data_IF_461717461689
#
_entry.id   IF_461717461689
#
_cell.length_a   1.000
_cell.length_b   1.000
_cell.length_c   1.000
_cell.angle_alpha   90.00
_cell.angle_beta   90.00
_cell.angle_gamma   90.00
#
_symmetry.space_group_name_H-M   'P 1'
#
loop_
_entity.id
_entity.type
_entity.pdbx_description
1 polymer ?
#
# COMPACT_ATOMS: atom_id res chain seq x y z
N UNK A 1 -10.62 -7.41 17.76
CA UNK A 1 -9.16 -6.75 17.63
C UNK A 1 -7.71 -6.93 18.43
N UNK A 2 -6.79 -7.14 17.47
CA UNK A 2 -5.42 -7.14 18.07
C UNK A 2 -4.78 -6.07 17.87
N UNK A 3 -3.57 -5.30 19.12
CA UNK A 3 -2.48 -4.85 18.60
C UNK A 3 -1.19 -5.68 19.18
N UNK A 4 -0.13 -5.31 18.04
CA UNK A 4 1.35 -5.70 18.81
C UNK A 4 2.28 -5.21 18.53
N UNK A 5 2.52 -4.25 19.35
CA UNK A 5 3.65 -3.01 19.85
C UNK A 5 4.80 -3.23 19.73
N UNK A 6 5.72 -2.63 19.80
CA UNK A 6 7.17 -2.29 20.04
C UNK A 6 7.48 -3.29 21.33
N UNK A 7 8.51 -3.92 21.77
CA UNK A 7 8.43 -4.84 22.81
C UNK A 7 9.12 -3.84 23.88
N UNK A 8 8.60 -4.46 25.31
CA UNK A 8 8.72 -3.24 26.52
C UNK A 8 10.06 -2.68 26.94
N UNK A 9 10.71 -3.79 26.38
CA UNK A 9 12.78 -2.95 27.04
C UNK A 9 12.41 -1.30 25.89
N UNK A 10 11.80 -1.21 24.42
CA UNK A 10 12.34 -0.37 23.73
C UNK A 10 11.14 0.83 23.85
N UNK A 11 10.14 0.20 24.87
CA UNK A 11 9.11 1.20 24.64
C UNK A 11 9.12 2.48 24.93
N UNK A 12 9.96 3.16 26.16
CA UNK A 12 10.46 4.11 26.41
C UNK A 12 11.07 4.84 25.08
N UNK A 13 11.97 4.43 24.32
CA UNK A 13 12.36 5.09 22.93
C UNK A 13 11.47 5.07 21.71
N UNK A 14 10.29 4.55 21.99
CA UNK A 14 9.49 3.90 20.36
C UNK A 14 7.78 4.37 21.24
N UNK A 15 7.57 6.16 21.71
CA UNK A 15 6.38 6.55 22.29
C UNK A 15 5.29 6.51 20.95
N UNK A 16 5.93 6.77 19.66
CA UNK A 16 5.50 6.21 18.62
C UNK A 16 4.32 4.93 18.19
N UNK A 17 5.16 4.00 19.24
CA UNK A 17 4.48 2.90 19.31
C UNK A 17 3.26 2.76 20.08
N UNK A 18 3.06 3.86 21.63
CA UNK A 18 2.32 3.40 22.58
C UNK A 18 1.09 4.63 22.09
N UNK A 19 1.66 5.61 20.95
CA UNK A 19 0.79 6.53 20.16
C UNK A 19 -0.16 6.04 19.50
N UNK A 20 0.22 4.83 18.12
CA UNK A 20 -0.17 3.85 17.61
C UNK A 20 -1.49 2.90 18.62
N UNK A 21 -1.18 2.51 19.63
CA UNK A 21 -1.66 1.89 20.24
C UNK A 21 -2.76 2.12 20.64
N UNK A 22 -2.74 3.36 21.70
CA UNK A 22 -3.99 4.39 22.00
C UNK A 22 -4.48 4.74 21.36
N UNK A 23 -4.34 5.47 20.05
CA UNK A 23 -5.55 6.13 18.98
C UNK A 23 -6.06 4.64 18.16
N UNK A 24 -5.39 3.55 17.92
CA UNK A 24 -6.54 2.16 17.80
C UNK A 24 -7.26 1.32 18.54
N UNK A 25 -6.79 1.82 20.19
CA UNK A 25 -8.06 1.20 21.11
C UNK A 25 -8.83 2.65 20.99
N UNK A 26 -9.03 3.66 20.48
CA UNK A 26 -9.55 4.84 21.13
C UNK A 26 -10.73 4.99 20.10
N UNK A 27 -10.26 4.73 18.74
CA UNK A 27 -11.30 4.63 17.48
C UNK A 27 -12.04 3.00 17.76
N UNK A 28 -11.45 1.80 18.34
CA UNK A 28 -12.86 0.74 18.01
C UNK A 28 -13.12 0.50 19.38
N UNK A 29 -12.72 0.70 20.75
CA UNK A 29 -13.35 0.70 21.68
C UNK A 29 -14.84 1.23 21.82
N UNK A 30 -15.22 2.46 21.31
CA UNK A 30 -16.61 3.37 21.51
C UNK A 30 -17.42 2.36 20.50
N UNK A 31 -17.02 1.26 19.75
CA UNK A 31 -17.56 1.29 18.58
C UNK A 31 -18.17 -0.14 19.24
N UNK A 32 -17.45 -0.56 20.51
CA UNK A 32 -17.94 -1.66 21.17
C UNK A 32 -16.77 -3.10 20.81
N UNK A 33 -15.91 -2.65 20.09
CA UNK A 33 -14.73 -3.66 19.96
C UNK A 33 -13.54 -3.87 20.88
N UNK A 34 -13.64 -4.86 21.16
CA UNK A 34 -12.41 -5.42 22.54
C UNK A 34 -11.59 -5.26 21.61
N UNK A 35 -10.25 -4.61 22.22
CA UNK A 35 -9.10 -5.00 21.50
C UNK A 35 -8.11 -5.67 22.33
N UNK A 36 -7.48 -6.75 21.97
CA UNK A 36 -6.16 -7.64 22.44
C UNK A 36 -4.75 -6.70 22.69
N UNK A 37 -4.19 -6.42 23.18
CA UNK A 37 -2.71 -5.79 22.91
C UNK A 37 -2.02 -7.13 23.70
N UNK A 38 -0.62 -7.60 22.59
CA UNK A 38 -0.04 -8.21 23.20
C UNK A 38 1.10 -7.20 23.93
N UNK A 39 1.69 -7.56 25.49
CA UNK A 39 2.40 -7.69 26.35
C UNK A 39 3.59 -8.32 26.61
N UNK A 40 4.39 -8.64 25.81
CA UNK A 40 6.00 -9.38 25.89
C UNK A 40 6.90 -8.41 26.73
N UNK A 41 7.16 -9.05 27.46
CA UNK A 41 8.19 -8.30 28.60
C UNK A 41 10.07 -8.59 27.64
N UNK A 42 10.21 -9.34 27.08
CA UNK A 42 11.45 -9.83 25.82
C UNK A 42 11.67 -8.81 25.12
N UNK A 43 12.90 -8.59 24.89
CA UNK A 43 13.36 -7.84 23.58
C UNK A 43 12.86 -8.53 22.36
N UNK A 44 12.99 -7.60 21.49
CA UNK A 44 11.94 -7.74 19.74
C UNK A 44 13.21 -8.96 19.18
N UNK A 45 12.43 -9.78 18.56
CA UNK A 45 12.74 -11.01 18.02
C UNK A 45 13.59 -11.71 19.15
N UNK A 46 13.85 -11.79 20.35
CA UNK A 46 14.36 -12.92 20.82
C UNK A 46 13.21 -14.18 20.79
N UNK A 47 14.02 -15.46 21.05
CA UNK A 47 13.28 -17.01 21.41
C UNK A 47 12.20 -16.85 21.94
N UNK A 48 12.46 -15.77 23.48
CA UNK A 48 11.02 -15.59 24.49
C UNK A 48 10.38 -14.67 23.67
N UNK A 49 10.11 -13.57 23.17
CA UNK A 49 9.51 -12.73 22.37
C UNK A 49 8.52 -13.64 21.47
N UNK A 50 9.20 -14.30 21.00
CA UNK A 50 8.67 -15.58 19.53
C UNK A 50 7.78 -16.27 20.25
N UNK A 51 8.07 -16.88 21.74
CA UNK A 51 7.51 -18.03 22.31
C UNK A 51 6.25 -17.17 22.73
N UNK A 52 6.44 -16.12 23.11
CA UNK A 52 4.91 -15.12 23.92
C UNK A 52 4.40 -14.56 22.83
N UNK A 53 4.69 -14.17 21.81
CA UNK A 53 3.44 -13.74 20.51
C UNK A 53 2.97 -15.06 20.01
N UNK A 54 3.85 -16.08 19.82
CA UNK A 54 2.85 -17.37 19.63
C UNK A 54 1.82 -17.78 20.79
N UNK A 55 2.18 -17.57 21.73
CA UNK A 55 0.72 -18.05 22.80
C UNK A 55 0.06 -17.05 22.32
N UNK A 56 0.46 -15.68 22.33
CA UNK A 56 -0.71 -14.74 22.47
C UNK A 56 -1.40 -14.73 20.87
N UNK A 57 -0.83 -15.57 19.75
CA UNK A 57 -1.47 -15.40 18.45
C UNK A 57 -2.61 -17.34 18.83
N UNK A 58 -2.02 -17.61 19.94
CA UNK A 58 -2.89 -19.26 19.72
C UNK A 58 -4.22 -18.53 20.84
N UNK A 59 -4.10 -17.79 21.49
CA UNK A 59 -5.24 -17.52 22.44
C UNK A 59 -5.96 -16.46 22.08
N UNK A 60 -5.48 -15.70 21.03
CA UNK A 60 -6.45 -14.42 20.04
C UNK A 60 -7.41 -15.45 19.76
N UNK A 61 -8.57 -14.80 20.30
CA UNK A 61 -10.32 -15.41 19.39
C UNK A 61 -10.15 -15.00 17.99
N UNK A 62 -11.08 -16.10 17.17
CA UNK A 62 -10.69 -15.83 15.34
C UNK A 62 -12.03 -16.13 14.95
N UNK A 63 -12.62 -14.76 14.17
CA UNK A 63 -11.93 -14.58 13.21
C UNK A 63 -10.96 -13.27 14.23
N UNK A 64 -9.78 -12.74 13.35
CA UNK A 64 -9.11 -11.71 14.53
C UNK A 64 -8.73 -10.44 13.80
N UNK A 65 -8.66 -8.93 13.14
CA UNK A 65 -8.05 -8.14 12.73
C UNK A 65 -7.12 -7.84 13.92
N UNK A 66 -5.55 -7.56 12.91
CA UNK A 66 -4.05 -7.22 13.86
C UNK A 66 -3.63 -5.99 13.29
N UNK A 67 -3.45 -5.05 14.19
CA UNK A 67 -2.48 -4.22 13.65
C UNK A 67 -1.00 -4.59 14.61
N UNK A 68 -0.13 -4.07 13.75
CA UNK A 68 1.08 -4.10 14.66
C UNK A 68 1.63 -3.17 14.53
N UNK A 69 2.55 -2.20 15.41
CA UNK A 69 3.44 -0.93 15.24
C UNK A 69 3.49 -0.18 14.13
N UNK A 70 4.23 -1.66 13.12
CA UNK A 70 5.58 -1.52 12.51
C UNK A 70 5.64 -2.68 11.64
N UNK A 71 6.03 -2.48 9.83
CA UNK A 71 6.10 -3.46 9.17
C UNK A 71 6.84 -5.28 9.59
N UNK A 72 7.97 -4.58 9.94
CA UNK A 72 8.86 -5.76 10.52
C UNK A 72 8.51 -6.66 11.89
N UNK A 73 7.79 -6.31 12.72
CA UNK A 73 6.66 -6.61 13.46
C UNK A 73 5.78 -7.00 12.89
N UNK A 74 4.88 -6.64 12.25
CA UNK A 74 3.63 -7.87 11.17
C UNK A 74 4.46 -8.69 10.55
N UNK A 75 5.67 -8.22 10.47
CA UNK A 75 6.82 -9.85 9.49
C UNK A 75 6.57 -10.97 10.50
N UNK A 76 7.22 -10.88 11.75
CA UNK A 76 6.83 -11.66 12.65
C UNK A 76 6.07 -12.24 13.11
N UNK A 77 4.91 -11.55 13.37
CA UNK A 77 3.48 -11.83 13.64
C UNK A 77 3.31 -12.96 12.31
N UNK A 78 3.38 -12.12 11.16
CA UNK A 78 3.07 -13.41 9.99
C UNK A 78 3.81 -14.72 10.15
N UNK A 79 4.95 -14.44 10.33
CA UNK A 79 6.02 -16.17 10.20
C UNK A 79 5.45 -16.66 11.47
N UNK A 80 4.90 -16.23 13.05
CA UNK A 80 4.53 -16.77 13.80
C UNK A 80 3.48 -17.56 13.69
N UNK A 81 2.39 -16.89 12.61
CA UNK A 81 0.79 -17.12 12.37
C UNK A 81 1.31 -18.29 11.18
N UNK A 82 2.21 -18.48 10.18
CA UNK A 82 2.93 -19.58 9.86
C UNK A 82 2.94 -21.02 10.27
N UNK A 83 4.10 -20.65 11.07
CA UNK A 83 4.21 -21.93 12.35
C UNK A 83 3.38 -22.59 12.84
N UNK A 84 1.90 -21.16 13.48
CA UNK A 84 1.07 -22.20 14.34
C UNK A 84 -0.09 -22.95 12.99
N UNK A 85 0.31 -22.62 11.62
CA UNK A 85 -0.70 -23.16 11.09
C UNK A 85 -2.29 -21.76 10.56
N UNK A 86 -2.19 -21.12 11.28
CA UNK A 86 -3.09 -19.84 11.60
C UNK A 86 -3.20 -18.97 10.06
N UNK A 87 -4.68 -19.83 9.24
CA UNK A 87 -4.53 -18.70 8.17
C UNK A 87 -4.64 -17.17 8.16
N UNK A 88 -3.96 -16.76 7.28
CA UNK A 88 -3.67 -15.19 7.00
C UNK A 88 -4.49 -14.73 6.12
N UNK A 89 -5.26 -14.15 5.77
CA UNK A 89 -6.25 -13.46 6.15
C UNK A 89 -7.11 -14.28 6.94
N UNK A 90 -7.70 -15.37 6.62
CA UNK A 90 -8.75 -15.92 6.74
C UNK A 90 -9.50 -16.17 8.63
N UNK A 91 -8.15 -16.36 9.18
CA UNK A 91 -8.55 -16.63 10.59
C UNK A 91 -7.80 -15.13 11.53
N UNK A 92 -6.64 -14.40 10.88
CA UNK A 92 -6.04 -13.22 11.16
C UNK A 92 -5.54 -12.36 10.41
N UNK A 93 -6.41 -11.36 10.17
CA UNK A 93 -6.15 -10.16 8.88
C UNK A 93 -4.75 -9.25 9.64
N UNK A 94 -3.79 -9.07 8.95
CA UNK A 94 -2.70 -8.30 10.01
C UNK A 94 -2.42 -7.16 8.62
N UNK A 95 -2.82 -6.06 9.55
CA UNK A 95 -1.56 -4.81 8.87
C UNK A 95 -0.37 -4.18 9.75
N UNK A 96 0.27 -3.89 8.57
CA UNK A 96 1.41 -3.00 9.41
C UNK A 96 1.14 -1.64 9.17
N UNK A 97 2.38 -0.56 9.16
CA UNK A 97 2.95 0.47 8.76
C UNK A 97 4.29 0.81 8.35
N UNK A 98 4.28 1.87 7.71
CA UNK A 98 5.73 2.31 7.17
C UNK A 98 5.34 1.79 5.54
N UNK A 99 4.87 1.04 5.03
CA UNK A 99 4.87 0.44 3.81
C UNK A 99 6.25 -0.16 3.42
N UNK A 100 7.10 -0.35 4.00
CA UNK A 100 8.84 -0.67 3.77
C UNK A 100 7.98 -1.94 2.39
N UNK A 101 8.45 -1.35 1.34
CA UNK A 101 8.55 -3.08 0.09
C UNK A 101 9.07 -3.94 -0.09
N UNK A 102 10.29 -3.55 0.70
CA UNK A 102 11.24 -4.91 1.13
C UNK A 102 10.46 -5.67 1.77
N UNK A 103 10.01 -5.47 3.25
CA UNK A 103 9.06 -6.36 3.90
C UNK A 103 8.17 -7.12 3.98
N UNK A 104 7.23 -5.65 3.09
CA UNK A 104 6.03 -5.79 2.93
C UNK A 104 5.66 -7.05 1.39
N UNK A 105 7.18 -6.87 0.55
CA UNK A 105 7.14 -8.23 -0.53
C UNK A 105 7.68 -9.76 -0.35
N UNK A 106 8.22 -9.41 0.83
CA UNK A 106 9.20 -10.80 0.86
C UNK A 106 8.26 -11.41 2.22
N UNK A 107 7.16 -10.50 2.82
CA UNK A 107 5.98 -11.69 3.88
C UNK A 107 5.05 -12.51 2.83
N UNK A 108 4.92 -13.46 3.70
CA UNK A 108 4.22 -14.66 3.07
C UNK A 108 2.81 -14.91 4.17
N UNK A 109 2.03 -14.43 3.83
CA UNK A 109 1.55 -13.75 2.42
C UNK A 109 1.44 -12.36 2.72
N UNK A 110 1.94 -11.37 1.42
CA UNK A 110 2.14 -10.11 1.39
C UNK A 110 1.63 -9.08 1.92
N UNK A 111 2.21 -8.81 2.92
CA UNK A 111 2.47 -7.90 4.11
C UNK A 111 1.42 -6.35 3.41
N UNK A 112 -0.17 -6.17 3.94
CA UNK A 112 -1.15 -4.54 3.64
C UNK A 112 -0.32 -4.07 4.67
N UNK A 113 -0.15 -2.50 4.19
CA UNK A 113 0.57 -1.86 5.24
C UNK A 113 -0.11 -0.32 5.23
N UNK A 114 -0.05 0.73 5.77
CA UNK A 114 -0.46 1.55 6.11
C UNK A 114 0.70 2.61 5.89
N UNK A 115 0.79 3.33 4.41
CA UNK A 115 1.80 4.56 4.00
C UNK A 115 1.57 5.82 4.78
N UNK A 116 2.56 6.01 5.19
CA UNK A 116 2.70 7.39 5.91
C UNK A 116 3.46 7.90 4.79
N UNK A 117 3.06 9.65 4.59
CA UNK A 117 3.99 10.36 3.57
C UNK A 117 4.70 10.85 4.18
N UNK A 118 5.85 10.41 4.23
CA UNK A 118 7.31 10.37 4.70
C UNK A 118 7.71 11.58 4.06
N UNK A 119 7.64 12.01 2.79
CA UNK A 119 8.14 13.00 1.71
C UNK A 119 7.41 14.38 2.49
N UNK A 120 6.21 14.40 2.68
CA UNK A 120 5.64 15.81 3.20
C UNK A 120 6.29 16.09 4.66
N UNK A 121 6.23 14.92 5.20
CA UNK A 121 6.59 15.75 6.54
C UNK A 121 8.20 15.71 6.54
N UNK A 122 9.36 15.19 6.00
CA UNK A 122 10.44 15.55 5.56
C UNK A 122 10.78 16.87 5.17
N UNK A 123 9.78 17.12 3.92
CA UNK A 123 9.79 18.47 3.61
C UNK A 123 9.12 19.29 4.55
N UNK A 124 8.00 19.74 5.42
CA UNK A 124 7.14 20.05 6.43
C UNK A 124 8.59 20.76 7.76
N UNK A 125 9.06 19.57 8.14
CA UNK A 125 10.02 19.57 8.81
C UNK A 125 11.35 20.36 8.60
N UNK A 126 12.04 20.10 7.16
CA UNK A 126 12.89 21.13 6.64
C UNK A 126 12.47 22.68 6.66
N UNK A 127 11.13 23.12 6.59
CA UNK A 127 11.03 24.56 6.28
C UNK A 127 10.34 24.85 7.50
N UNK A 128 10.14 24.36 8.55
CA UNK A 128 10.08 24.73 10.07
C UNK A 128 11.22 24.99 10.76
N UNK A 129 12.11 23.73 10.00
CA UNK A 129 13.63 24.00 10.90
C UNK A 129 14.14 25.38 10.25
N UNK A 130 14.10 25.78 8.66
CA UNK A 130 14.91 26.53 8.03
C UNK A 130 14.13 28.15 8.62
N UNK A 131 12.86 27.99 9.25
CA UNK A 131 12.13 29.40 9.83
C UNK A 131 12.76 29.71 11.34
N UNK A 132 13.21 27.80 12.17
CA UNK A 132 13.74 28.27 13.00
C UNK A 132 15.56 28.81 13.38
N UNK A 133 15.89 28.43 11.84
CA UNK A 133 17.03 28.70 11.97
C UNK A 133 17.43 30.24 11.47
N UNK A 134 16.19 30.93 10.56
CA UNK A 134 16.52 32.62 10.75
C UNK A 134 15.56 32.95 11.61
N UNK A 135 15.32 32.80 12.68
CA UNK A 135 14.80 33.00 13.91
C UNK A 135 12.75 33.54 14.11
N UNK A 136 12.62 33.14 13.00
CA UNK A 136 11.16 33.10 12.06
C UNK A 136 10.37 32.10 13.42
N UNK A 137 9.10 32.25 13.76
CA UNK A 137 8.22 31.27 14.49
C UNK A 137 7.46 30.28 12.79
N UNK A 138 7.85 29.20 13.11
CA UNK A 138 7.41 27.94 11.77
C UNK A 138 5.91 28.70 11.48
N UNK A 139 5.09 28.69 10.72
CA UNK A 139 3.89 28.46 10.28
C UNK A 139 3.14 27.23 11.05
N UNK A 140 1.85 27.84 11.62
CA UNK A 140 1.41 26.96 12.36
C UNK A 140 0.68 25.77 10.98
N UNK A 141 0.59 25.64 9.95
CA UNK A 141 0.50 24.64 8.64
C UNK A 141 1.56 23.66 9.00
N UNK A 142 2.69 24.26 8.95
CA UNK A 142 4.45 23.34 9.27
C UNK A 142 4.37 22.39 10.30
N UNK A 143 3.39 22.63 11.22
CA UNK A 143 3.50 21.76 12.54
C UNK A 143 2.20 21.22 13.29
N UNK A 144 1.33 21.05 12.37
CA UNK A 144 0.08 19.78 11.94
C UNK A 144 0.82 18.64 11.60
N UNK A 145 -0.38 17.24 12.10
CA UNK A 145 -0.05 16.22 11.78
C UNK A 145 -0.46 16.16 10.07
N UNK A 146 0.78 15.42 9.35
CA UNK A 146 0.30 14.93 8.27
C UNK A 146 -0.46 13.46 7.88
N UNK A 147 -1.32 13.27 7.47
CA UNK A 147 -1.86 12.56 7.17
C UNK A 147 -1.44 11.14 6.95
N UNK A 148 -1.72 10.32 6.47
CA UNK A 148 -1.05 8.80 6.05
C UNK A 148 -1.68 9.26 4.65
N UNK A 149 -1.01 8.50 3.35
CA UNK A 149 -1.06 8.94 1.97
C UNK A 149 -2.00 8.03 1.68
N UNK A 150 -1.72 6.48 2.18
CA UNK A 150 -2.97 5.62 1.50
C UNK A 150 -2.57 3.96 2.81
N UNK A 151 -3.77 3.22 2.55
CA UNK A 151 -3.48 1.61 2.84
C UNK A 151 -3.37 0.98 1.39
N UNK A 152 -2.04 0.66 1.08
CA UNK A 152 -1.00 -0.34 0.43
C UNK A 152 -2.10 -1.93 1.05
N UNK A 153 -3.03 -2.03 0.17
CA UNK A 153 -3.78 -3.33 0.42
C UNK A 153 -3.18 -4.21 -0.20
N UNK A 154 -2.66 -5.58 0.16
CA UNK A 154 -2.22 -6.77 -0.04
C UNK A 154 -2.64 -8.38 0.80
N UNK A 155 -1.96 -9.63 0.31
CA UNK A 155 -2.64 -10.33 0.78
C UNK A 155 -3.45 -10.83 1.98
N UNK A 156 -2.40 -9.91 3.76
CA UNK A 156 -2.94 -10.24 4.82
C UNK A 156 -3.61 -9.78 5.14
N UNK A 157 -4.62 -8.80 4.61
CA UNK A 157 -5.32 -8.46 5.43
C UNK A 157 -6.83 -8.06 4.30
N UNK A 158 -6.63 -8.52 2.80
CA UNK A 158 -6.79 -8.43 1.81
C UNK A 158 -8.60 -9.08 2.06
N UNK A 159 -9.65 -8.77 1.63
CA UNK A 159 -11.32 -9.25 2.25
C UNK A 159 -11.03 -10.64 1.73
N UNK A 160 -11.56 -11.22 2.20
CA UNK A 160 -11.76 -13.03 1.96
C UNK A 160 -13.24 -13.25 1.06
N UNK A 161 -13.93 -12.01 1.32
CA UNK A 161 -15.00 -12.10 0.26
C UNK A 161 -14.99 -13.13 -0.84
N UNK A 162 -15.57 -13.87 -2.07
CA UNK A 162 -14.86 -14.36 -3.39
C UNK A 162 -15.39 -13.30 -4.20
N UNK A 163 -15.97 -12.26 -4.04
CA UNK A 163 -16.46 -10.57 -4.70
C UNK A 163 -14.22 -10.01 -4.81
N UNK A 164 -13.69 -10.23 -3.88
CA UNK A 164 -12.98 -9.26 -3.69
C UNK A 164 -11.51 -10.23 -3.73
N UNK A 165 -11.51 -11.57 -3.81
CA UNK A 165 -10.55 -12.51 -4.52
C UNK A 165 -11.08 -12.51 -5.87
N UNK A 166 -11.69 -12.47 -6.64
CA UNK A 166 -12.11 -11.61 -7.86
C UNK A 166 -11.63 -11.18 -8.13
N UNK A 167 -12.15 -9.94 -7.72
CA UNK A 167 -10.96 -8.40 -7.95
C UNK A 167 -10.19 -8.16 -8.05
N UNK A 168 -9.16 -8.74 -6.67
CA UNK A 168 -7.78 -8.91 -7.27
C UNK A 168 -7.46 -9.78 -8.40
N UNK A 169 -7.44 -11.25 -8.20
CA UNK A 169 -7.14 -11.75 -9.57
C UNK A 169 -7.06 -10.88 -10.75
N UNK A 170 -8.33 -9.84 -10.73
CA UNK A 170 -8.42 -9.39 -12.28
C UNK A 170 -7.56 -8.07 -12.42
N UNK A 171 -7.80 -7.49 -11.35
CA UNK A 171 -6.55 -6.12 -11.34
C UNK A 171 -4.59 -7.14 -11.40
N UNK A 172 -4.70 -8.06 -11.28
CA UNK A 172 -3.08 -8.49 -11.08
C UNK A 172 -3.26 -9.08 -12.57
N UNK A 173 -4.00 -9.68 -13.23
CA UNK A 173 -4.11 -9.90 -14.98
C UNK A 173 -3.70 -8.94 -15.57
N UNK A 174 -4.88 -7.78 -15.29
CA UNK A 174 -4.32 -6.25 -15.90
C UNK A 174 -3.18 -5.69 -16.08
N UNK A 175 -2.76 -5.70 -14.60
CA UNK A 175 -1.27 -5.15 -14.67
C UNK A 175 -0.23 -5.76 -15.17
N UNK A 176 -0.60 -6.80 -15.17
CA UNK A 176 0.65 -8.08 -16.10
C UNK A 176 0.42 -8.34 -17.72
N UNK A 177 -0.84 -8.06 -18.06
CA UNK A 177 -1.29 -8.03 -19.47
C UNK A 177 -1.57 -6.87 -20.09
N UNK A 178 -2.09 -5.82 -19.51
CA UNK A 178 -2.75 -4.76 -20.28
C UNK A 178 -1.75 -4.32 -21.44
N UNK A 179 -0.68 -4.48 -21.70
CA UNK A 179 0.17 -3.77 -23.03
C UNK A 179 0.45 -4.92 -23.91
N UNK A 180 -0.76 -6.52 -23.63
CA UNK A 180 -0.84 -7.02 -24.60
C UNK A 180 -2.20 -7.14 -25.66
N UNK A 181 -2.83 -6.12 -25.53
CA UNK A 181 -3.75 -5.67 -26.24
C UNK A 181 -5.21 -6.28 -25.41
N UNK A 182 -5.18 -7.00 -24.45
CA UNK A 182 -6.34 -7.50 -23.90
C UNK A 182 -7.63 -6.40 -23.65
N UNK A 183 -8.71 -7.19 -23.73
CA UNK A 183 -10.35 -6.83 -23.32
C UNK A 183 -10.70 -6.96 -22.21
N UNK A 184 -11.81 -6.13 -21.94
CA UNK A 184 -12.77 -6.95 -20.40
C UNK A 184 -12.84 -8.04 -20.53
N UNK A 185 -13.28 -8.78 -21.63
CA UNK A 185 -13.86 -9.93 -22.04
C UNK A 185 -12.76 -11.64 -21.46
N UNK A 186 -11.25 -10.38 -22.03
CA UNK A 186 -10.66 -12.24 -21.42
C UNK A 186 -10.21 -12.07 -20.11
N UNK A 187 -10.07 -10.45 -19.47
CA UNK A 187 -9.78 -10.37 -17.95
C UNK A 187 -10.93 -11.46 -17.30
N UNK A 188 -12.03 -11.42 -17.91
CA UNK A 188 -13.59 -12.10 -17.41
C UNK A 188 -12.97 -13.67 -17.45
N UNK A 189 -12.59 -13.84 -18.09
CA UNK A 189 -12.41 -15.38 -19.01
C UNK A 189 -11.05 -15.68 -17.95
N UNK A 190 -9.89 -14.90 -17.74
CA UNK A 190 -8.80 -15.32 -16.89
C UNK A 190 -9.43 -15.77 -15.74
N UNK A 191 -10.25 -14.84 -14.84
CA UNK A 191 -10.43 -15.42 -13.72
C UNK A 191 -11.84 -15.63 -13.29
N UNK A 192 -12.33 -16.85 -14.60
CA UNK A 192 -13.57 -17.66 -14.42
C UNK A 192 -14.87 -17.06 -14.21
N UNK A 193 -15.44 -16.05 -14.88
CA UNK A 193 -16.72 -15.55 -14.65
C UNK A 193 -16.95 -14.51 -15.81
N UNK A 194 -18.72 -14.57 -16.03
CA UNK A 194 -18.93 -13.86 -17.38
C UNK A 194 -18.75 -12.42 -17.12
N UNK A 195 -18.45 -11.54 -18.17
CA UNK A 195 -18.11 -10.31 -18.44
C UNK A 195 -19.64 -9.20 -17.46
N UNK A 196 -20.87 -9.58 -17.33
CA UNK A 196 -21.60 -9.30 -16.66
C UNK A 196 -21.36 -9.60 -14.82
N UNK A 197 -20.80 -10.32 -14.49
CA UNK A 197 -20.67 -10.38 -13.15
C UNK A 197 -19.32 -9.86 -12.95
N UNK A 198 -18.34 -9.83 -13.67
CA UNK A 198 -16.78 -8.97 -12.93
C UNK A 198 -17.45 -7.22 -13.87
N UNK A 199 -18.05 -6.72 -14.25
CA UNK A 199 -18.47 -5.69 -14.16
C UNK A 199 -19.07 -5.18 -13.33
N UNK A 200 -20.15 -5.98 -12.82
CA UNK A 200 -21.02 -5.79 -11.65
C UNK A 200 -20.25 -5.91 -10.13
N UNK A 201 -19.53 -6.71 -10.18
CA UNK A 201 -18.50 -6.83 -8.94
C UNK A 201 -17.52 -5.72 -8.93
N UNK A 202 -16.84 -5.02 -10.02
CA UNK A 202 -16.21 -3.89 -10.59
C UNK A 202 -16.78 -2.35 -9.34
N UNK A 203 -17.86 -2.64 -10.34
CA UNK A 203 -18.59 -1.42 -9.90
C UNK A 203 -19.27 -1.21 -8.37
N UNK A 204 -19.44 -2.71 -7.60
CA UNK A 204 -19.56 -2.73 -6.17
C UNK A 204 -18.47 -2.69 -5.01
N UNK A 205 -17.33 -2.85 -5.93
CA UNK A 205 -15.95 -3.13 -4.72
C UNK A 205 -14.67 -2.40 -5.37
N UNK A 206 -14.71 -2.03 -6.61
CA UNK A 206 -13.25 -1.05 -7.07
C UNK A 206 -14.27 0.26 -7.47
N UNK A 207 -13.35 1.37 -7.24
CA UNK A 207 -13.93 2.75 -7.65
C UNK A 207 -13.69 2.72 -9.63
N UNK A 208 -12.96 2.17 -9.66
CA UNK A 208 -13.02 1.90 -11.50
C UNK A 208 -13.47 0.82 -11.97
N UNK A 209 -14.26 1.52 -13.17
CA UNK A 209 -14.60 -0.05 -14.50
C UNK A 209 -13.49 -0.45 -14.87
N UNK A 210 -13.40 -2.16 -15.16
CA UNK A 210 -12.18 -2.68 -15.65
C UNK A 210 -11.85 -2.41 -16.89
N UNK A 211 -12.42 -1.62 -17.72
CA UNK A 211 -11.73 -0.74 -18.70
C UNK A 211 -11.03 0.77 -18.42
N UNK A 212 -11.28 1.37 -16.99
CA UNK A 212 -10.48 2.14 -16.40
C UNK A 212 -9.21 1.76 -15.91
N UNK A 213 -9.38 0.40 -15.59
CA UNK A 213 -7.85 0.08 -14.49
C UNK A 213 -7.19 -0.38 -16.07
N UNK A 214 -7.82 -0.74 -17.16
CA UNK A 214 -6.97 -1.48 -18.06
C UNK A 214 -6.01 0.17 -19.17
N UNK A 215 -6.98 1.17 -19.13
CA UNK A 215 -6.25 1.73 -19.38
C UNK A 215 -5.09 2.68 -18.50
N UNK A 216 -5.62 3.06 -17.04
CA UNK A 216 -4.75 2.99 -15.71
C UNK A 216 -3.06 2.48 -16.29
N UNK A 217 -3.49 0.79 -16.07
CA UNK A 217 -2.15 -0.09 -16.55
C UNK A 217 -1.46 0.36 -17.87
N UNK A 218 -1.80 0.65 -18.55
CA UNK A 218 -0.89 1.02 -20.28
C UNK A 218 -0.37 2.44 -19.93
N UNK A 219 -1.37 3.19 -19.25
CA UNK A 219 -0.75 4.52 -18.85
C UNK A 219 0.45 5.24 -18.13
N UNK A 220 0.12 4.07 -16.90
CA UNK A 220 1.19 3.57 -16.10
C UNK A 220 2.72 3.06 -17.35
N UNK A 221 2.79 2.44 -17.98
CA UNK A 221 3.67 2.06 -18.81
C UNK A 221 4.00 2.90 -19.66
N UNK A 222 3.28 3.92 -20.26
CA UNK A 222 3.69 4.99 -20.86
C UNK A 222 4.49 6.14 -20.53
N UNK A 223 4.68 6.20 -18.71
CA UNK A 223 4.87 7.46 -18.01
C UNK A 223 6.49 6.92 -18.11
N UNK A 224 6.60 5.55 -17.76
CA UNK A 224 7.56 4.67 -17.30
C UNK A 224 8.28 5.30 -18.52
N UNK A 225 7.88 4.83 -19.85
CA UNK A 225 8.57 4.92 -20.96
C UNK A 225 8.98 6.23 -21.29
N UNK A 226 8.34 7.39 -21.14
CA UNK A 226 8.42 8.76 -21.34
C UNK A 226 9.92 9.49 -20.38
N UNK A 227 9.41 9.00 -19.33
CA UNK A 227 10.61 8.96 -18.05
C UNK A 227 11.93 8.45 -18.11
N UNK A 228 12.11 7.44 -18.64
CA UNK A 228 13.64 6.21 -19.06
C UNK A 228 14.08 5.98 -20.21
N UNK A 229 13.27 6.47 -21.26
CA UNK A 229 13.53 6.42 -22.84
C UNK A 229 13.42 7.33 -23.75
N UNK A 230 14.38 8.03 -24.65
CA UNK A 230 14.07 8.31 -25.58
C UNK A 230 13.89 7.96 -26.68
N UNK A 231 12.66 6.84 -27.15
CA UNK A 231 11.61 6.35 -27.95
C UNK A 231 11.01 7.57 -28.41
N UNK A 232 10.20 7.60 -29.75
CA UNK A 232 9.34 8.02 -30.56
C UNK A 232 8.10 7.47 -29.81
N UNK A 233 6.87 8.67 -29.75
CA UNK A 233 5.42 9.10 -29.34
C UNK A 233 5.33 7.61 -29.84
N UNK A 234 5.34 7.58 -31.17
CA UNK A 234 4.67 5.77 -32.01
C UNK A 234 4.89 4.28 -31.16
N UNK A 235 6.70 4.84 -30.92
CA UNK A 235 7.01 3.43 -30.22
C UNK A 235 6.55 3.35 -28.10
N UNK A 236 6.33 4.17 -27.92
CA UNK A 236 5.68 4.14 -26.76
C UNK A 236 4.54 3.68 -26.79
N UNK A 237 3.71 3.91 -27.56
CA UNK A 237 2.31 4.19 -28.24
C UNK A 237 2.06 2.24 -28.32
N UNK A 238 2.92 1.86 -28.96
CA UNK A 238 3.16 0.66 -29.73
C UNK A 238 3.15 -0.60 -28.47
N UNK A 239 4.19 -0.31 -27.44
CA UNK A 239 4.88 -0.77 -26.23
C UNK A 239 3.99 -0.63 -25.35
N UNK A 240 3.17 0.20 -24.92
CA UNK A 240 2.31 0.43 -24.26
C UNK A 240 0.73 -0.25 -24.61
N UNK A 241 0.63 -1.02 -25.65
CA UNK A 241 -0.44 -1.53 -26.61
C UNK A 241 -1.48 -0.73 -27.01
N UNK A 242 -1.22 0.34 -27.46
CA UNK A 242 -2.22 1.14 -28.03
C UNK A 242 -2.42 1.03 -29.53
N UNK A 243 -3.13 0.69 -30.25
CA UNK A 243 -3.84 0.81 -31.42
C UNK A 243 -3.68 2.34 -32.23
N UNK A 244 -3.80 3.26 -31.69
CA UNK A 244 -3.34 4.47 -32.50
C UNK A 244 -2.92 5.64 -31.77
N UNK A 245 -2.10 6.63 -32.05
CA UNK A 245 -1.03 7.31 -31.42
C UNK A 245 -1.81 8.55 -30.98
N UNK A 246 -2.99 9.04 -31.93
CA UNK A 246 -3.85 9.86 -31.53
C UNK A 246 -4.95 9.84 -30.34
N UNK A 247 -5.43 8.44 -30.42
CA UNK A 247 -6.43 7.86 -29.46
C UNK A 247 -5.47 8.23 -27.83
N UNK A 248 -3.85 7.84 -28.05
CA UNK A 248 -2.87 7.81 -26.70
C UNK A 248 -3.23 9.26 -26.20
N UNK A 249 -2.52 10.42 -27.43
CA UNK A 249 -2.20 11.63 -27.21
C UNK A 249 -3.67 12.58 -26.19
N UNK A 250 -4.80 11.42 -27.05
CA UNK A 250 -6.01 12.32 -26.29
C UNK A 250 -6.43 11.86 -24.92
N UNK A 251 -6.48 10.39 -24.82
CA UNK A 251 -6.72 10.09 -23.13
C UNK A 251 -5.45 10.75 -22.31
N UNK A 252 -4.27 10.60 -22.51
CA UNK A 252 -2.62 10.78 -21.91
C UNK A 252 -3.02 12.62 -21.54
N UNK A 253 -3.60 13.32 -22.50
CA UNK A 253 -3.84 14.64 -22.08
C UNK A 253 -4.88 14.81 -20.95
N UNK A 254 -6.46 14.55 -21.41
CA UNK A 254 -7.43 13.96 -20.70
C UNK A 254 -7.01 13.31 -19.07
N UNK A 255 -5.83 12.73 -19.08
CA UNK A 255 -5.97 12.40 -17.76
C UNK A 255 -5.02 12.97 -16.93
N UNK A 256 -3.85 14.02 -17.64
CA UNK A 256 -2.33 14.44 -16.81
C UNK A 256 -2.80 15.56 -17.24
N UNK A 257 -3.44 16.37 -18.01
CA UNK A 257 -3.69 17.66 -18.28
C UNK A 257 -2.67 18.39 -19.03
N UNK A 258 -1.51 18.11 -19.93
CA UNK A 258 -0.58 17.78 -20.81
C UNK A 258 0.00 16.82 -21.71
N UNK A 259 0.71 17.37 -22.58
CA UNK A 259 0.91 16.66 -24.14
C UNK A 259 2.10 15.49 -23.12
N UNK A 260 2.02 13.97 -23.95
CA UNK A 260 3.37 13.52 -23.70
C UNK A 260 4.71 14.32 -24.17
N UNK A 261 5.07 15.15 -24.86
CA UNK A 261 6.02 15.54 -25.74
C UNK A 261 6.35 16.73 -24.18
N UNK A 262 5.57 17.72 -23.70
CA UNK A 262 5.57 18.40 -22.45
C UNK A 262 5.69 17.32 -20.96
N UNK A 263 5.06 16.57 -20.84
CA UNK A 263 5.65 15.77 -19.81
C UNK A 263 7.34 15.29 -19.99
N UNK A 264 7.39 14.81 -21.11
CA UNK A 264 8.79 14.43 -21.49
C UNK A 264 9.79 15.33 -21.10
N UNK A 265 9.55 16.66 -21.23
CA UNK A 265 10.42 18.16 -21.04
C UNK A 265 10.81 18.31 -19.85
N UNK A 266 9.76 18.01 -19.32
CA UNK A 266 9.84 18.47 -17.62
C UNK A 266 10.45 17.21 -16.44
N UNK A 267 10.30 16.11 -16.97
CA UNK A 267 10.97 14.89 -16.68
C UNK A 267 12.35 14.86 -16.47
N UNK A 268 13.02 15.70 -17.80
CA UNK A 268 14.29 15.79 -18.21
C UNK A 268 14.80 17.04 -17.89
N UNK A 269 13.99 17.98 -17.42
CA UNK A 269 14.65 19.46 -16.78
C UNK A 269 14.34 19.48 -15.98
N UNK A 270 13.58 18.18 -14.62
CA UNK A 270 14.04 18.47 -13.16
C UNK A 270 15.70 17.19 -13.03
N UNK A 271 16.10 17.82 -12.56
CA UNK A 271 18.09 16.90 -12.79
C UNK A 271 17.23 15.79 -11.26
N UNK A 272 18.07 15.09 -11.68
CA UNK A 272 18.48 13.74 -10.98
C UNK A 272 19.50 13.91 -10.05
N UNK A 273 18.92 14.72 -8.63
CA UNK A 273 19.43 14.73 -7.37
C UNK A 273 18.77 14.59 -6.69
N UNK A 274 19.96 13.07 -5.98
CA UNK A 274 19.89 12.27 -5.05
C UNK A 274 19.56 10.73 -5.54
N UNK A 275 20.70 10.29 -6.02
CA UNK A 275 20.82 8.34 -5.75
C UNK A 275 22.30 8.65 -6.11
N UNK A 276 23.19 9.26 -4.77
CA UNK A 276 24.43 8.73 -3.96
C UNK A 276 24.85 9.90 -3.48
N UNK A 277 24.51 9.10 -1.93
CA UNK A 277 25.42 10.18 -0.57
C UNK A 277 25.09 9.43 0.76
#
# INVERSE_FOLDING_TARGET
>A
FAFVPVSRPYAKLHVWSERRETAFRAHLEPLGHAVAVFRGAAAFDTPDDRAALESFLTALPKPAALMAAWDERAGHVLAACERLGIRVPGQVAVIGVDNDELVCDFCKPKLTSVYPDHIREGLRAAAALDALMARRSPRKALLEPVPPKEIVIRESAAPVSPAAALIRRALAFIETNAVLGIRPGDVARSVGVSRRLLDLRFSQYNRKSVNGELLDAKLKVVLKMLQSTSRPIAAVSAAAGFRNVHHLEKVFRAHYGKSMRDWRREARSTPAHAAHG
#
